data_IF_345455840334
#
_entry.id   IF_345455840334
#
_cell.length_a   1.000
_cell.length_b   1.000
_cell.length_c   1.000
_cell.angle_alpha   90.00
_cell.angle_beta   90.00
_cell.angle_gamma   90.00
#
_symmetry.space_group_name_H-M   'P 1'
#
loop_
_entity.id
_entity.type
_entity.pdbx_description
1 polymer ?
#
# COMPACT_ATOMS: atom_id res chain seq x y z
N UNK A 1 -33.88 34.69 4.10
CA UNK A 1 -33.34 36.58 3.69
C UNK A 1 -32.16 36.40 4.27
N UNK A 2 -30.67 36.31 2.90
CA UNK A 2 -29.44 37.60 3.07
C UNK A 2 -29.11 37.54 1.68
N UNK A 3 -29.38 38.19 0.91
CA UNK A 3 -29.30 38.85 -0.64
C UNK A 3 -28.01 39.87 -0.49
N UNK A 4 -26.83 39.64 -0.75
CA UNK A 4 -26.30 40.75 -0.71
C UNK A 4 -25.73 40.22 -2.16
N UNK A 5 -25.44 41.50 -3.57
CA UNK A 5 -25.05 41.63 -4.61
C UNK A 5 -23.78 41.98 -4.64
N UNK A 6 -22.80 41.52 -5.68
CA UNK A 6 -22.49 42.16 -7.13
C UNK A 6 -20.91 43.26 -6.50
N UNK A 7 -19.78 43.03 -6.79
CA UNK A 7 -19.04 44.21 -7.45
C UNK A 7 -17.85 43.45 -8.27
N UNK A 8 -18.02 43.76 -9.72
CA UNK A 8 -17.21 43.34 -10.60
C UNK A 8 -16.44 44.27 -11.01
N UNK A 9 -14.64 43.95 -11.34
CA UNK A 9 -13.87 44.77 -12.34
C UNK A 9 -13.05 43.88 -13.14
N UNK A 10 -12.93 44.14 -14.78
CA UNK A 10 -12.27 43.13 -15.40
C UNK A 10 -11.19 44.17 -15.31
N UNK A 11 -9.87 43.55 -15.94
CA UNK A 11 -8.17 44.47 -16.80
C UNK A 11 -7.66 43.97 -17.27
N UNK A 12 -7.48 43.80 -18.45
CA UNK A 12 -6.84 43.23 -19.53
C UNK A 12 -5.51 42.72 -18.78
N UNK A 13 -4.80 41.78 -19.86
CA UNK A 13 -3.74 41.43 -20.53
C UNK A 13 -1.81 42.26 -20.68
N UNK A 14 -1.02 41.90 -20.21
CA UNK A 14 0.09 41.05 -21.17
C UNK A 14 1.16 40.55 -20.60
N UNK A 15 1.54 39.87 -22.22
CA UNK A 15 2.34 38.71 -21.64
C UNK A 15 3.72 39.06 -21.69
N UNK A 16 4.95 38.22 -21.42
CA UNK A 16 5.85 38.90 -21.17
C UNK A 16 6.75 37.03 -21.10
N UNK A 17 7.22 36.61 -21.99
CA UNK A 17 8.33 35.33 -22.20
C UNK A 17 9.51 35.61 -21.89
N UNK A 18 9.83 34.74 -20.60
CA UNK A 18 11.67 34.19 -20.68
C UNK A 18 11.92 32.93 -20.29
N UNK A 19 12.31 32.05 -20.08
CA UNK A 19 13.51 31.26 -20.04
C UNK A 19 13.56 30.68 -18.32
N UNK A 20 13.34 29.42 -17.98
CA UNK A 20 13.43 28.81 -16.97
C UNK A 20 12.88 26.95 -17.06
N UNK A 21 13.70 26.50 -17.98
CA UNK A 21 13.76 24.92 -17.75
C UNK A 21 14.53 24.33 -16.79
N UNK A 22 13.64 23.40 -16.25
CA UNK A 22 14.40 22.31 -15.01
C UNK A 22 12.95 21.87 -14.52
N UNK A 23 12.31 21.04 -14.79
CA UNK A 23 13.33 19.86 -15.38
C UNK A 23 12.17 18.87 -16.02
N UNK A 24 12.54 18.01 -16.80
CA UNK A 24 11.96 16.09 -17.09
C UNK A 24 12.28 15.47 -16.01
N UNK A 25 11.48 14.93 -15.27
CA UNK A 25 11.87 13.67 -15.69
C UNK A 25 10.25 12.95 -15.04
N UNK A 26 10.14 12.50 -15.98
CA UNK A 26 8.49 11.25 -15.91
C UNK A 26 8.86 10.32 -14.26
N UNK A 27 8.15 10.54 -13.15
CA UNK A 27 7.86 9.46 -11.71
C UNK A 27 7.87 7.88 -13.31
N UNK A 28 8.84 7.50 -12.52
CA UNK A 28 9.24 6.30 -12.59
C UNK A 28 8.75 5.09 -11.08
N UNK A 29 8.04 5.28 -12.00
CA UNK A 29 7.07 4.12 -11.65
C UNK A 29 7.50 2.82 -12.37
N UNK A 30 8.90 2.17 -12.44
CA UNK A 30 9.39 1.17 -12.97
C UNK A 30 8.78 0.06 -12.87
N UNK A 31 7.31 -0.46 -12.72
CA UNK A 31 6.91 -1.71 -12.95
C UNK A 31 8.10 -2.65 -13.46
N UNK A 32 9.30 -2.45 -13.04
CA UNK A 32 10.17 -3.63 -12.43
C UNK A 32 9.65 -5.02 -12.42
N UNK A 33 8.53 -5.47 -13.29
CA UNK A 33 8.52 -7.08 -13.65
C UNK A 33 9.96 -7.88 -13.63
N UNK A 34 10.55 -8.03 -12.85
CA UNK A 34 11.55 -9.50 -12.21
C UNK A 34 10.93 -10.62 -12.89
N UNK A 35 11.61 -10.89 -14.12
CA UNK A 35 10.93 -11.94 -14.88
C UNK A 35 11.77 -13.13 -14.41
N UNK A 36 12.22 -13.37 -13.34
CA UNK A 36 12.73 -14.21 -12.92
C UNK A 36 12.06 -15.47 -12.23
N UNK A 37 10.99 -16.14 -12.39
CA UNK A 37 10.38 -16.95 -11.58
C UNK A 37 10.99 -18.11 -12.02
N UNK A 38 12.03 -18.12 -11.98
CA UNK A 38 12.84 -19.24 -12.27
C UNK A 38 12.99 -20.35 -11.25
N UNK A 39 12.37 -21.25 -10.83
CA UNK A 39 12.06 -22.47 -9.78
C UNK A 39 12.69 -21.90 -8.49
N UNK A 40 11.54 -21.56 -7.44
CA UNK A 40 11.32 -21.55 -6.15
C UNK A 40 11.26 -22.70 -5.48
N UNK A 41 12.52 -23.07 -5.16
CA UNK A 41 12.94 -24.31 -4.52
C UNK A 41 11.67 -24.65 -3.35
N UNK A 42 11.13 -25.82 -2.91
CA UNK A 42 9.60 -26.01 -2.34
C UNK A 42 10.73 -25.78 -0.77
N UNK A 43 11.20 -24.98 -0.35
CA UNK A 43 11.31 -24.90 0.90
C UNK A 43 10.80 -24.05 2.09
N UNK A 44 10.49 -22.62 1.43
CA UNK A 44 9.63 -21.45 2.38
C UNK A 44 8.11 -21.35 1.59
N UNK A 45 7.24 -22.32 0.96
CA UNK A 45 5.51 -21.54 0.58
C UNK A 45 4.71 -22.15 2.06
N UNK A 46 4.45 -21.48 2.41
CA UNK A 46 3.57 -21.43 3.04
C UNK A 46 2.53 -19.56 2.68
N UNK A 47 0.87 -19.85 2.45
CA UNK A 47 0.75 -18.22 1.71
C UNK A 47 1.36 -17.64 0.55
N UNK A 48 1.79 -18.74 0.07
CA UNK A 48 3.14 -17.94 -1.46
C UNK A 48 3.81 -16.57 -1.23
N UNK A 49 4.30 -16.76 -0.23
CA UNK A 49 5.37 -15.65 -0.10
C UNK A 49 6.86 -16.03 -0.73
N UNK A 50 7.41 -14.93 -1.61
CA UNK A 50 8.55 -14.80 -1.95
C UNK A 50 9.67 -14.14 -0.69
N UNK A 51 10.21 -14.52 0.23
CA UNK A 51 11.50 -14.15 0.75
C UNK A 51 12.53 -12.97 0.45
N UNK A 52 12.66 -13.04 -0.61
CA UNK A 52 13.56 -12.30 -1.65
C UNK A 52 13.66 -11.05 -1.69
N UNK A 53 12.15 -10.77 -2.05
CA UNK A 53 11.92 -9.02 -2.05
C UNK A 53 11.40 -9.06 -0.84
N UNK A 54 11.88 -7.58 -0.68
CA UNK A 54 10.74 -6.88 0.15
C UNK A 54 9.59 -6.12 0.08
N UNK A 55 8.77 -6.73 0.74
CA UNK A 55 7.16 -6.94 0.48
C UNK A 55 6.31 -5.09 0.44
N UNK A 56 6.18 -4.66 -0.63
CA UNK A 56 5.13 -3.19 -0.63
C UNK A 56 4.49 -3.00 0.65
N UNK A 57 4.36 -1.75 1.05
CA UNK A 57 3.85 -1.18 2.23
C UNK A 57 2.08 -1.68 1.35
N UNK A 58 1.53 -2.22 2.14
CA UNK A 58 -0.20 -2.49 1.72
C UNK A 58 -0.98 -1.88 3.08
N UNK A 59 -2.55 -1.63 2.30
CA UNK A 59 -3.15 -0.63 3.85
C UNK A 59 -4.84 -0.52 2.61
N UNK A 60 -5.91 -0.54 3.67
CA UNK A 60 -7.17 -0.02 3.64
C UNK A 60 -7.28 -0.02 1.42
N UNK A 61 -7.34 -0.76 1.08
CA UNK A 61 -7.97 -0.72 -0.21
C UNK A 61 -6.87 -1.44 -1.38
N UNK A 62 -6.07 -1.12 -0.69
CA UNK A 62 -4.69 -2.42 -1.26
C UNK A 62 -5.45 -3.53 -2.09
N UNK A 63 -4.78 -3.92 -2.87
CA UNK A 63 -5.28 -5.30 -3.65
C UNK A 63 -4.47 -6.27 -4.34
N UNK A 64 -4.63 -7.58 -4.38
CA UNK A 64 -3.57 -8.47 -5.34
C UNK A 64 -2.96 -9.40 -4.23
N UNK A 65 -1.60 -9.76 -4.67
CA UNK A 65 -0.86 -11.07 -4.10
C UNK A 65 -0.48 -10.66 -2.79
N UNK A 66 0.01 -9.60 -2.52
CA UNK A 66 0.49 -9.17 -1.78
C UNK A 66 -0.51 -8.60 -0.20
N UNK A 67 -1.81 -8.38 -0.43
CA UNK A 67 -2.77 -8.57 0.20
C UNK A 67 -3.22 -10.28 0.94
N UNK A 68 -3.48 -11.11 -0.32
CA UNK A 68 -3.52 -12.57 -0.07
C UNK A 68 -2.31 -12.73 0.66
N UNK A 69 -1.20 -12.95 0.32
CA UNK A 69 0.13 -13.08 1.34
C UNK A 69 -0.76 -12.91 2.72
N UNK A 70 -0.16 -11.31 3.01
CA UNK A 70 -1.13 -11.02 4.86
C UNK A 70 -2.09 -11.23 5.17
N UNK A 71 -3.56 -11.62 4.40
CA UNK A 71 -4.49 -12.83 4.82
C UNK A 71 -4.10 -13.84 5.27
N UNK A 72 -3.39 -14.73 4.66
CA UNK A 72 -3.16 -15.49 4.69
C UNK A 72 -2.22 -16.04 6.23
N UNK A 73 -1.50 -15.07 5.80
CA UNK A 73 -0.23 -15.27 7.57
C UNK A 73 -1.30 -14.91 8.47
N UNK A 74 -1.77 -13.95 8.44
CA UNK A 74 -2.59 -13.37 9.68
C UNK A 74 -3.71 -14.40 10.31
N UNK A 75 -4.28 -15.33 9.10
CA UNK A 75 -5.05 -16.17 9.21
C UNK A 75 -4.27 -17.59 10.09
N UNK A 76 -3.61 -18.24 9.69
CA UNK A 76 -2.76 -18.90 10.13
C UNK A 76 -1.89 -18.87 11.61
N UNK A 77 -2.20 -17.34 11.93
CA UNK A 77 -1.68 -16.76 13.08
C UNK A 77 -3.18 -16.24 14.19
N UNK A 78 -4.19 -17.08 13.54
CA UNK A 78 -5.49 -16.85 14.31
C UNK A 78 -6.16 -15.80 14.01
N UNK A 79 -5.59 -14.95 13.36
CA UNK A 79 -6.41 -13.55 13.35
C UNK A 79 -7.43 -13.45 12.22
N UNK A 80 -8.65 -13.28 12.46
CA UNK A 80 -10.21 -14.05 11.65
C UNK A 80 -9.56 -12.55 10.25
N UNK A 81 -9.85 -12.58 9.05
CA UNK A 81 -9.26 -12.03 7.98
C UNK A 81 -10.81 -11.87 7.39
N UNK A 82 -11.42 -12.90 7.63
CA UNK A 82 -12.64 -12.83 6.39
C UNK A 82 -12.48 -13.30 5.78
N UNK A 83 -11.27 -14.22 4.94
CA UNK A 83 -11.45 -14.74 3.98
C UNK A 83 -10.04 -14.76 2.93
N UNK A 84 -9.27 -15.32 2.33
CA UNK A 84 -7.93 -14.84 1.53
C UNK A 84 -8.46 -14.15 0.21
N UNK A 85 -9.34 -13.20 -0.33
CA UNK A 85 -9.55 -12.73 -1.18
C UNK A 85 -8.69 -11.86 -2.17
N UNK A 86 -7.39 -11.18 -1.48
CA UNK A 86 -6.68 -10.58 -1.83
C UNK A 86 -7.23 -9.34 -2.15
N UNK A 87 -8.03 -8.86 -1.58
CA UNK A 87 -8.86 -7.46 -1.21
C UNK A 87 -8.57 -6.60 0.45
N UNK A 88 -7.61 -5.73 0.14
CA UNK A 88 -7.76 -5.33 2.29
C UNK A 88 -8.62 -4.19 2.50
N UNK A 89 -9.43 -5.43 3.22
CA UNK A 89 -11.04 -4.50 3.60
C UNK A 89 -10.46 -3.96 5.21
N UNK A 90 -11.82 -3.72 5.58
CA UNK A 90 -12.15 -3.68 6.85
C UNK A 90 -11.73 -5.25 7.69
N UNK A 91 -12.21 -5.93 7.76
CA UNK A 91 -11.71 -7.39 7.95
C UNK A 91 -10.32 -7.34 8.75
N UNK A 92 -9.82 -7.52 7.13
CA UNK A 92 -7.99 -7.22 7.28
C UNK A 92 -7.45 -6.28 7.93
N UNK A 93 -8.23 -4.99 8.17
CA UNK A 93 -7.45 -4.05 8.86
C UNK A 93 -7.92 -4.53 10.15
N UNK A 94 -8.77 -4.81 10.80
CA UNK A 94 -8.72 -5.39 12.27
C UNK A 94 -7.48 -6.71 12.74
N UNK A 95 -7.63 -7.32 11.80
CA UNK A 95 -7.07 -8.29 11.83
C UNK A 95 -5.30 -7.70 12.22
N UNK A 96 -4.87 -6.85 11.41
CA UNK A 96 -3.39 -6.07 11.00
C UNK A 96 -3.66 -5.79 12.17
N UNK A 97 -4.74 -4.61 12.78
CA UNK A 97 -4.48 -3.59 14.54
C UNK A 97 -4.39 -5.05 15.36
N UNK A 98 -4.65 -5.55 15.36
CA UNK A 98 -5.36 -7.12 16.69
C UNK A 98 -3.58 -7.97 16.81
N UNK A 99 -3.15 -8.01 15.31
CA UNK A 99 -1.56 -8.88 15.53
C UNK A 99 -0.33 -7.44 15.94
N UNK A 100 -0.71 -6.49 15.49
CA UNK A 100 0.14 -5.66 15.61
C UNK A 100 -0.28 -5.06 17.28
N UNK A 101 -1.08 -5.16 18.27
CA UNK A 101 -1.13 -5.36 19.64
C UNK A 101 -0.34 -5.99 20.18
N UNK A 102 -0.40 -7.57 19.70
CA UNK A 102 -0.25 -8.70 20.22
C UNK A 102 1.30 -8.45 19.99
N UNK A 103 1.90 -8.36 19.02
CA UNK A 103 3.01 -8.07 18.63
C UNK A 103 4.26 -7.27 19.31
N UNK A 104 3.83 -5.81 19.64
CA UNK A 104 3.57 -4.95 20.65
C UNK A 104 4.39 -4.00 19.94
N UNK A 105 3.90 -3.14 18.36
CA UNK A 105 3.99 -2.19 17.30
C UNK A 105 3.21 -1.43 17.41
N UNK A 106 3.44 -0.31 16.52
CA UNK A 106 2.90 0.57 16.16
C UNK A 106 1.38 -0.09 15.48
N UNK A 107 0.18 0.58 16.39
CA UNK A 107 -1.23 -0.04 15.63
C UNK A 107 -1.73 0.58 14.73
N UNK A 108 -1.32 1.31 13.63
CA UNK A 108 -1.96 2.10 12.59
C UNK A 108 -2.88 0.83 11.36
N UNK A 109 -3.00 -0.08 11.89
CA UNK A 109 -3.40 -0.84 10.90
C UNK A 109 -3.10 -0.86 9.08
N UNK A 110 -1.62 -0.73 9.55
CA UNK A 110 -0.69 -0.56 7.43
C UNK A 110 0.21 -1.61 7.75
N UNK A 111 0.11 -2.67 6.99
CA UNK A 111 1.67 -3.63 7.03
C UNK A 111 2.49 -3.51 5.93
N UNK A 112 3.65 -2.08 6.84
CA UNK A 112 4.74 -1.68 6.52
C UNK A 112 5.57 -2.79 6.49
N UNK A 113 7.19 -2.90 6.86
CA UNK A 113 8.13 -3.46 6.78
C UNK A 113 8.28 -3.80 8.05
N UNK A 114 7.86 -3.28 9.24
CA UNK A 114 8.00 -3.86 10.22
C UNK A 114 6.85 -5.23 11.01
N UNK A 115 5.74 -4.79 10.12
CA UNK A 115 4.57 -5.38 10.28
C UNK A 115 4.76 -6.84 9.31
N UNK A 116 5.02 -6.59 8.22
CA UNK A 116 5.87 -7.70 7.31
C UNK A 116 6.93 -8.59 8.12
N UNK A 117 7.85 -8.29 8.52
CA UNK A 117 9.12 -8.70 9.53
C UNK A 117 8.59 -9.74 10.56
N UNK A 118 7.66 -9.33 11.53
CA UNK A 118 6.71 -10.07 12.11
C UNK A 118 5.55 -10.85 11.45
N UNK A 119 5.05 -10.80 10.69
CA UNK A 119 4.09 -11.60 9.69
C UNK A 119 5.33 -12.90 9.13
N UNK A 120 6.14 -12.90 8.69
CA UNK A 120 6.59 -13.76 8.09
C UNK A 120 7.73 -14.48 8.86
N UNK A 121 8.02 -14.34 10.22
CA UNK A 121 8.85 -14.55 11.54
C UNK A 121 8.22 -14.55 12.77
N UNK A 122 6.86 -14.94 12.35
CA UNK A 122 6.16 -15.49 14.14
C UNK A 122 5.48 -16.58 14.28
#
# INVERSE_FOLDING_TARGET
MQRIRRIAAAVLATTALAAGTAAMTTSPAAAATDTRAGAIGTQDIYCGWDNRTTPPTISQGSQGNTVREAQCLLESQGYGVGGIDGIFGPNTRIAVLDFQRDVGIARDGIVGPNTWYYLRNW
#
